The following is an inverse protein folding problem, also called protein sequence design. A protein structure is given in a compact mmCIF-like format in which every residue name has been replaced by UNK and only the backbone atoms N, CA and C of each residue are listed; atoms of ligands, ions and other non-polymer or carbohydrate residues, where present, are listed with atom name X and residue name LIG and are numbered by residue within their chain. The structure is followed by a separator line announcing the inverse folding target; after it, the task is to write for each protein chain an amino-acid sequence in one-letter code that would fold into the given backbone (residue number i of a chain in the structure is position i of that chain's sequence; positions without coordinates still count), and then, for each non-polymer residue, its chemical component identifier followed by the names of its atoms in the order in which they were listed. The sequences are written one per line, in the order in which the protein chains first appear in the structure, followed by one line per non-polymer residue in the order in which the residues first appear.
data_IF_439868166120
#
_entry.id   IF_439868166120
#
_cell.length_a   1.000
_cell.length_b   1.000
_cell.length_c   1.000
_cell.angle_alpha   90.00
_cell.angle_beta   90.00
_cell.angle_gamma   90.00
#
_symmetry.space_group_name_H-M   'P 1'
#
loop_
_entity.id
_entity.type
_entity.pdbx_description
1 polymer ?
#
# COMPACT_ATOMS: atom_id res chain seq x y z
N UNK A 1 -30.06 -11.37 -14.09
CA UNK A 1 -30.03 -9.87 -14.28
C UNK A 1 -30.54 -8.92 -14.98
N UNK A 2 -31.21 -7.73 -14.65
CA UNK A 2 -31.34 -7.00 -15.78
C UNK A 2 -30.23 -6.61 -16.57
N UNK A 3 -30.35 -5.25 -17.53
CA UNK A 3 -29.58 -4.73 -18.29
C UNK A 3 -29.07 -3.35 -17.45
N UNK A 4 -30.17 -3.42 -16.06
CA UNK A 4 -29.54 -2.12 -14.98
C UNK A 4 -29.34 -2.28 -14.30
N UNK A 5 -28.90 -3.45 -14.10
CA UNK A 5 -28.05 -4.29 -12.43
C UNK A 5 -26.58 -4.47 -13.24
N UNK A 6 -26.44 -4.68 -14.37
CA UNK A 6 -25.29 -5.04 -14.52
C UNK A 6 -24.51 -3.89 -14.87
N UNK A 7 -24.88 -2.50 -14.47
CA UNK A 7 -24.16 -1.73 -14.82
C UNK A 7 -23.08 -1.36 -13.12
N UNK A 8 -23.77 -1.70 -12.38
CA UNK A 8 -22.91 -1.52 -11.28
C UNK A 8 -21.53 -2.66 -11.31
N UNK A 9 -21.41 -3.93 -12.38
CA UNK A 9 -20.47 -4.90 -12.44
C UNK A 9 -19.53 -4.61 -13.74
N UNK A 10 -20.12 -3.35 -14.37
CA UNK A 10 -19.04 -2.75 -15.44
C UNK A 10 -18.07 -1.86 -15.11
N UNK A 11 -18.08 -1.26 -13.59
CA UNK A 11 -17.53 -0.19 -13.77
C UNK A 11 -17.39 -0.74 -12.04
N UNK A 12 -15.97 0.10 -11.62
CA UNK A 12 -15.44 0.19 -10.50
C UNK A 12 -15.08 1.59 -10.32
N UNK A 13 -15.08 2.20 -9.02
CA UNK A 13 -13.95 3.67 -8.64
C UNK A 13 -13.39 4.40 -9.33
N UNK A 14 -12.46 3.82 -10.76
CA UNK A 14 -12.13 4.19 -11.49
C UNK A 14 -12.57 4.98 -12.19
N UNK A 15 -13.78 4.64 -12.18
CA UNK A 15 -14.76 5.42 -13.68
C UNK A 15 -14.43 4.80 -14.98
N UNK A 16 -13.53 4.12 -14.93
CA UNK A 16 -13.87 3.31 -16.18
C UNK A 16 -15.06 2.81 -16.47
N UNK A 17 -15.62 2.39 -18.29
CA UNK A 17 -16.66 1.72 -17.89
C UNK A 17 -16.19 0.36 -18.93
N UNK A 18 -16.93 -0.78 -18.89
CA UNK A 18 -16.35 -1.91 -19.15
C UNK A 18 -17.51 -2.58 -19.96
N UNK A 19 -17.72 -3.62 -20.20
CA UNK A 19 -18.61 -4.43 -20.62
C UNK A 19 -19.00 -5.59 -19.97
N UNK A 20 -19.91 -6.21 -19.82
CA UNK A 20 -20.23 -7.45 -19.17
C UNK A 20 -21.50 -8.39 -18.96
N UNK A 21 -21.83 -9.11 -20.25
CA UNK A 21 -22.87 -10.04 -20.14
C UNK A 21 -23.81 -10.80 -18.83
N UNK A 22 -22.37 -11.51 -17.93
CA UNK A 22 -22.36 -12.03 -17.56
C UNK A 22 -22.07 -11.91 -16.13
N UNK A 23 -22.58 -12.11 -14.80
CA UNK A 23 -21.97 -12.14 -13.19
C UNK A 23 -22.32 -13.21 -12.56
N UNK A 24 -21.36 -13.90 -12.27
CA UNK A 24 -21.55 -14.98 -11.15
C UNK A 24 -21.36 -14.62 -9.81
N UNK A 25 -22.12 -14.56 -8.87
CA UNK A 25 -22.29 -14.62 -7.62
C UNK A 25 -21.81 -16.53 -6.77
N UNK A 26 -20.89 -16.97 -7.37
CA UNK A 26 -20.57 -17.69 -6.07
C UNK A 26 -20.57 -17.89 -4.33
N UNK A 27 -21.29 -18.81 -4.20
CA UNK A 27 -21.47 -19.32 -2.40
C UNK A 27 -20.39 -20.06 -1.92
N UNK A 28 -19.39 -20.99 -2.64
CA UNK A 28 -18.84 -21.98 -2.24
C UNK A 28 -17.65 -21.73 -2.83
N UNK A 29 -16.62 -22.36 -2.67
CA UNK A 29 -15.15 -23.20 -3.65
C UNK A 29 -15.83 -23.75 -4.65
N UNK A 30 -16.28 -24.86 -4.51
CA UNK A 30 -17.01 -25.71 -5.75
C UNK A 30 -17.35 -24.78 -6.81
N UNK A 31 -18.34 -24.19 -6.87
CA UNK A 31 -18.76 -23.26 -7.44
C UNK A 31 -17.90 -22.35 -8.27
N UNK A 32 -16.79 -21.71 -7.77
CA UNK A 32 -15.63 -20.79 -8.20
C UNK A 32 -15.16 -22.14 -9.10
N UNK A 33 -14.31 -23.01 -8.69
CA UNK A 33 -14.24 -24.40 -9.61
C UNK A 33 -14.44 -24.93 -10.88
N UNK A 34 -15.67 -24.22 -10.96
CA UNK A 34 -16.66 -25.17 -11.55
C UNK A 34 -16.49 -23.92 -12.88
N UNK A 35 -17.14 -22.90 -12.19
CA UNK A 35 -17.07 -21.91 -13.23
C UNK A 35 -15.78 -21.76 -14.28
N UNK A 36 -14.80 -21.94 -13.56
CA UNK A 36 -13.48 -21.68 -14.10
C UNK A 36 -13.23 -22.63 -14.73
N UNK A 37 -13.39 -24.08 -14.77
CA UNK A 37 -13.32 -24.96 -15.97
C UNK A 37 -14.05 -24.94 -16.80
N UNK A 38 -15.38 -24.41 -16.80
CA UNK A 38 -16.47 -24.12 -17.89
C UNK A 38 -16.48 -22.70 -18.78
N UNK A 39 -15.46 -22.11 -18.11
CA UNK A 39 -15.47 -20.86 -18.82
C UNK A 39 -14.17 -20.69 -19.32
N UNK A 40 -14.04 -20.85 -20.94
CA UNK A 40 -12.73 -21.18 -21.94
C UNK A 40 -12.51 -19.21 -21.87
N UNK A 41 -13.15 -17.90 -21.70
CA UNK A 41 -13.04 -16.79 -21.97
C UNK A 41 -12.24 -16.48 -21.34
N UNK A 42 -12.20 -15.04 -21.24
CA UNK A 42 -11.64 -13.73 -20.16
C UNK A 42 -12.26 -13.78 -19.02
N UNK A 43 -11.67 -13.93 -17.89
CA UNK A 43 -12.40 -13.87 -16.42
C UNK A 43 -12.29 -12.64 -15.78
N UNK A 44 -13.15 -11.99 -15.36
CA UNK A 44 -12.77 -10.60 -14.40
C UNK A 44 -13.29 -10.96 -12.80
N UNK A 45 -12.49 -11.09 -12.00
CA UNK A 45 -12.68 -11.37 -10.69
C UNK A 45 -12.95 -9.98 -9.62
N UNK A 46 -13.98 -9.96 -8.86
CA UNK A 46 -14.64 -8.79 -8.37
C UNK A 46 -14.79 -9.44 -6.68
N UNK A 47 -14.44 -7.73 -5.89
CA UNK A 47 -15.03 -7.93 -4.48
C UNK A 47 -16.02 -6.74 -4.64
N UNK A 48 -15.52 -6.07 -3.82
CA UNK A 48 -16.66 -5.05 -3.82
C UNK A 48 -16.77 -3.95 -4.31
N UNK A 49 -15.34 -3.94 -5.59
CA UNK A 49 -15.48 -2.83 -6.81
C UNK A 49 -14.92 -1.62 -5.96
N UNK A 50 -14.60 -1.20 -5.21
CA UNK A 50 -14.00 -0.25 -4.46
C UNK A 50 -12.52 0.31 -5.52
N UNK A 51 -11.95 -0.43 -5.74
CA UNK A 51 -10.49 -0.11 -6.79
C UNK A 51 -10.79 1.16 -7.47
N UNK A 52 -9.45 1.75 -7.74
CA UNK A 52 -9.35 2.95 -8.47
C UNK A 52 -9.05 2.87 -9.47
N UNK A 53 -8.02 2.13 -10.31
CA UNK A 53 -7.26 1.29 -11.31
C UNK A 53 -7.55 0.70 -12.16
N UNK A 54 -9.14 0.43 -12.49
CA UNK A 54 -9.67 -0.61 -12.73
C UNK A 54 -9.35 -2.07 -12.66
N UNK A 55 -9.07 -2.44 -11.75
CA UNK A 55 -8.85 -3.56 -11.36
C UNK A 55 -9.78 -4.89 -10.98
N UNK A 56 -11.19 -4.36 -11.43
CA UNK A 56 -12.27 -5.40 -11.57
C UNK A 56 -12.75 -4.63 -12.72
N UNK A 57 -12.77 -3.76 -13.48
CA UNK A 57 -13.42 -3.60 -14.76
C UNK A 57 -13.48 -4.43 -16.00
N UNK A 58 -14.45 -4.70 -16.65
CA UNK A 58 -14.60 -6.50 -17.58
C UNK A 58 -14.26 -5.76 -18.99
N UNK A 59 -13.78 -6.34 -19.74
CA UNK A 59 -12.99 -6.67 -21.27
C UNK A 59 -13.97 -7.21 -22.10
N UNK A 60 -15.04 -6.95 -22.21
CA UNK A 60 -16.07 -8.11 -22.56
C UNK A 60 -15.97 -9.47 -22.11
N UNK A 61 -15.71 -9.56 -21.05
CA UNK A 61 -15.35 -10.84 -19.90
C UNK A 61 -16.40 -10.59 -18.67
N UNK A 62 -16.97 -12.21 -18.67
CA UNK A 62 -17.76 -12.57 -17.54
C UNK A 62 -16.79 -12.19 -15.97
N UNK A 63 -17.98 -11.78 -15.14
CA UNK A 63 -17.96 -11.47 -13.78
C UNK A 63 -17.94 -12.17 -12.80
N UNK A 64 -16.74 -12.32 -12.20
CA UNK A 64 -16.83 -13.40 -11.02
C UNK A 64 -17.10 -12.24 -9.57
N UNK A 65 -17.85 -12.26 -8.61
CA UNK A 65 -17.86 -11.35 -7.75
C UNK A 65 -18.03 -12.62 -6.41
N UNK A 66 -17.50 -12.50 -5.66
CA UNK A 66 -16.63 -13.02 -4.24
C UNK A 66 -17.62 -12.76 -3.02
N UNK A 67 -18.47 -11.21 -2.96
CA UNK A 67 -19.05 -10.63 -2.18
C UNK A 67 -20.21 -11.89 -1.47
N UNK A 68 -20.27 -12.85 -2.17
CA UNK A 68 -21.21 -14.07 -1.23
C UNK A 68 -20.84 -15.15 -0.57
N UNK A 69 -19.41 -15.02 -0.56
CA UNK A 69 -18.51 -16.12 -0.28
C UNK A 69 -17.83 -14.94 1.13
N UNK A 70 -18.56 -14.81 2.02
CA UNK A 70 -18.28 -13.90 3.27
C UNK A 70 -18.18 -14.52 4.57
N UNK A 71 -18.11 -15.36 5.15
CA UNK A 71 -18.66 -16.51 6.23
C UNK A 71 -17.05 -16.03 6.59
N UNK A 72 -16.81 -16.27 8.39
CA UNK A 72 -15.71 -16.32 9.24
C UNK A 72 -15.57 -17.99 9.09
N UNK A 73 -14.72 -18.79 9.13
CA UNK A 73 -14.78 -19.99 8.78
C UNK A 73 -13.93 -20.63 9.95
N UNK A 74 -13.01 -19.92 10.78
CA UNK A 74 -12.21 -20.29 11.65
C UNK A 74 -11.85 -18.93 12.70
N UNK A 75 -12.47 -19.01 13.80
CA UNK A 75 -11.50 -18.43 14.72
C UNK A 75 -10.66 -18.79 15.97
N UNK A 76 -9.74 -18.06 16.34
CA UNK A 76 -8.91 -18.95 17.63
C UNK A 76 -8.78 -17.77 18.07
N UNK A 77 -9.05 -16.89 19.42
CA UNK A 77 -8.75 -15.77 20.11
C UNK A 77 -7.64 -15.91 20.96
N UNK A 78 -6.88 -17.13 21.40
CA UNK A 78 -6.33 -17.31 21.98
C UNK A 78 -4.94 -18.24 20.99
N UNK A 79 -4.97 -18.16 19.42
CA UNK A 79 -3.85 -18.29 18.82
C UNK A 79 -3.70 -17.17 18.34
N UNK A 80 -4.48 -15.93 18.41
CA UNK A 80 -4.37 -14.74 17.81
C UNK A 80 -4.56 -15.07 16.24
N UNK A 81 -5.30 -15.46 15.78
CA UNK A 81 -5.69 -15.94 14.13
C UNK A 81 -7.15 -16.36 13.83
N UNK A 82 -7.64 -16.16 12.58
CA UNK A 82 -8.70 -16.26 11.82
C UNK A 82 -8.60 -16.63 10.60
N UNK A 83 -9.43 -17.20 10.14
CA UNK A 83 -9.61 -17.46 8.70
C UNK A 83 -10.79 -16.81 8.43
N UNK A 84 -11.02 -16.34 7.34
CA UNK A 84 -12.35 -16.15 6.43
C UNK A 84 -12.56 -16.26 5.03
N UNK A 85 -13.47 -16.14 4.66
CA UNK A 85 -13.86 -16.15 3.15
C UNK A 85 -13.77 -14.81 2.80
N UNK A 86 -13.45 -14.90 1.51
CA UNK A 86 -12.95 -13.82 0.34
C UNK A 86 -13.31 -12.48 0.52
N UNK A 87 -14.75 -13.05 0.40
CA UNK A 87 -16.21 -11.47 -0.16
C UNK A 87 -16.23 -11.16 1.25
N UNK A 88 -15.82 -11.48 2.95
CA UNK A 88 -16.02 -10.71 4.07
C UNK A 88 -15.30 -9.29 3.77
N UNK A 89 -16.54 -8.54 4.53
CA UNK A 89 -15.69 -6.89 4.99
C UNK A 89 -14.50 -6.87 6.05
N UNK A 90 -13.64 -5.98 5.63
CA UNK A 90 -12.63 -5.79 6.63
C UNK A 90 -13.96 -5.20 8.30
N UNK A 91 -15.10 -4.76 8.03
CA UNK A 91 -16.01 -4.26 8.97
C UNK A 91 -16.25 -5.09 9.83
N UNK A 92 -17.06 -6.51 8.82
CA UNK A 92 -17.77 -7.33 9.30
C UNK A 92 -16.35 -8.29 10.20
N UNK A 93 -15.19 -8.71 10.05
CA UNK A 93 -14.08 -8.97 10.52
C UNK A 93 -14.10 -8.15 11.53
N UNK A 94 -14.01 -6.83 11.55
CA UNK A 94 -13.42 -6.08 12.80
C UNK A 94 -14.80 -6.12 13.87
N UNK A 95 -15.53 -6.37 13.41
CA UNK A 95 -17.20 -6.51 14.38
C UNK A 95 -17.05 -7.58 15.24
N UNK A 96 -16.64 -8.93 14.56
CA UNK A 96 -16.17 -10.20 14.91
C UNK A 96 -15.10 -10.46 16.09
N UNK A 97 -13.94 -9.27 15.63
CA UNK A 97 -13.04 -9.45 16.71
C UNK A 97 -12.97 -8.36 17.90
N UNK A 98 -13.73 -7.53 17.19
CA UNK A 98 -13.79 -6.92 18.99
C UNK A 98 -14.67 -7.39 19.80
N UNK A 99 -15.61 -8.19 19.70
CA UNK A 99 -16.56 -8.96 20.34
C UNK A 99 -15.19 -10.02 21.61
N UNK A 100 -14.07 -10.22 21.19
CA UNK A 100 -12.74 -10.54 21.89
C UNK A 100 -11.90 -10.16 22.15
N UNK A 101 -11.95 -8.80 21.66
CA UNK A 101 -10.74 -7.65 22.59
C UNK A 101 -10.05 -7.96 21.65
N UNK A 102 -9.99 -8.10 20.15
CA UNK A 102 -8.81 -7.97 18.93
C UNK A 102 -9.36 -7.04 17.84
N UNK A 103 -8.11 -7.11 17.22
CA UNK A 103 -8.61 -6.32 16.05
C UNK A 103 -7.67 -6.81 14.99
N UNK A 104 -8.17 -6.77 14.17
CA UNK A 104 -7.20 -7.10 12.60
C UNK A 104 -6.39 -5.21 12.21
N UNK A 105 -5.00 -5.75 12.18
CA UNK A 105 -4.06 -4.20 11.87
C UNK A 105 -4.01 -3.79 11.19
N UNK A 106 -4.18 -4.20 9.99
CA UNK A 106 -4.48 -3.12 8.77
C UNK A 106 -5.34 -2.16 8.52
N UNK A 107 -4.88 -1.01 8.58
CA UNK A 107 -6.40 -0.30 8.32
C UNK A 107 -6.03 0.69 7.47
N UNK A 108 -7.49 0.25 6.40
CA UNK A 108 -7.29 1.15 4.69
C UNK A 108 -8.92 1.99 5.14
N UNK A 109 -8.33 3.19 4.38
CA UNK A 109 -9.72 4.39 4.53
C UNK A 109 -10.90 3.67 4.08
N UNK A 110 -11.29 2.83 3.31
CA UNK A 110 -12.01 2.00 2.73
C UNK A 110 -13.02 0.70 3.59
N UNK A 111 -12.14 0.56 4.50
CA UNK A 111 -12.28 -0.58 5.81
C UNK A 111 -14.27 -0.73 6.25
N UNK A 112 -14.94 -0.17 5.77
CA UNK A 112 -16.11 -0.06 5.67
C UNK A 112 -17.02 -1.34 4.93
N UNK A 113 -16.62 -0.72 3.42
CA UNK A 113 -16.92 -1.54 2.58
C UNK A 113 -15.75 -2.98 1.28
N UNK A 114 -14.62 -2.53 1.99
CA UNK A 114 -13.60 -3.38 1.42
C UNK A 114 -13.44 -4.62 1.89
N UNK A 115 -13.42 -5.68 0.73
CA UNK A 115 -13.68 -7.39 0.77
C UNK A 115 -12.07 -7.59 1.58
N UNK A 116 -12.26 -8.66 1.73
CA UNK A 116 -10.76 -9.02 2.17
C UNK A 116 -9.96 -9.79 1.18
N UNK A 117 -10.57 -10.28 0.20
CA UNK A 117 -9.97 -10.31 -0.94
C UNK A 117 -9.44 -9.70 -2.02
N UNK A 118 -9.87 -8.47 -1.82
CA UNK A 118 -9.85 -7.30 -2.63
C UNK A 118 -8.30 -6.57 -1.81
N UNK A 119 -8.57 -6.77 -0.86
CA UNK A 119 -7.14 -6.26 0.42
C UNK A 119 -6.28 -6.77 -0.01
N UNK A 120 -6.35 -8.30 0.21
CA UNK A 120 -4.90 -9.12 -0.58
C UNK A 120 -4.68 -9.26 -1.72
N UNK A 121 -5.45 -9.41 -3.01
CA UNK A 121 -5.27 -8.99 -4.02
C UNK A 121 -4.59 -7.81 -4.49
N UNK A 122 -4.58 -6.77 -4.03
CA UNK A 122 -4.04 -5.45 -3.91
C UNK A 122 -2.55 -5.65 -2.89
N UNK A 123 -2.69 -6.14 -1.90
CA UNK A 123 -1.78 -6.17 -0.83
C UNK A 123 -1.38 -4.68 -0.02
N UNK A 124 -2.38 -4.35 0.44
CA UNK A 124 -2.59 -2.90 0.69
C UNK A 124 -2.16 -2.55 1.17
N UNK A 125 -1.70 -1.20 1.90
CA UNK A 125 -0.80 -0.24 2.80
C UNK A 125 -2.22 0.53 3.39
N UNK A 126 -2.60 -0.19 4.73
CA UNK A 126 -3.26 0.66 5.23
C UNK A 126 -2.29 1.63 5.83
N UNK A 127 -3.42 2.91 6.56
CA UNK A 127 -2.90 4.11 6.44
C UNK A 127 -1.96 3.90 8.07
N UNK A 128 -1.97 2.78 8.72
CA UNK A 128 -1.06 2.42 9.90
C UNK A 128 0.09 1.33 9.00
N UNK A 129 0.50 1.30 8.05
CA UNK A 129 1.59 1.28 7.30
C UNK A 129 2.51 0.72 8.05
N UNK A 130 2.84 1.99 8.12
CA UNK A 130 4.59 2.39 8.29
C UNK A 130 4.80 1.60 9.46
N UNK A 131 3.77 1.24 10.89
CA UNK A 131 3.96 0.58 11.74
C UNK A 131 3.76 -1.58 11.91
N UNK A 132 2.41 -1.17 11.34
CA UNK A 132 1.89 -2.74 10.99
C UNK A 132 2.42 -3.38 9.40
N UNK A 133 2.57 -3.10 8.40
CA UNK A 133 2.80 -3.29 7.57
C UNK A 133 1.95 -3.56 6.71
N UNK A 134 2.02 -4.00 5.66
CA UNK A 134 0.62 -4.57 4.39
C UNK A 134 0.09 -5.63 5.12
N UNK A 135 -0.95 -5.80 4.14
CA UNK A 135 -1.76 -6.95 4.36
C UNK A 135 -1.27 -8.45 4.25
N UNK A 136 -0.35 -8.12 3.04
CA UNK A 136 0.85 -9.85 3.28
C UNK A 136 1.68 -10.11 4.72
N UNK A 137 1.93 -8.91 5.47
CA UNK A 137 2.56 -9.10 6.28
C UNK A 137 1.45 -10.02 7.84
N UNK A 138 0.42 -10.14 7.43
CA UNK A 138 -0.55 -10.96 8.59
C UNK A 138 -1.21 -11.85 7.91
N UNK A 139 -1.01 -12.01 6.62
CA UNK A 139 -1.47 -13.54 6.05
C UNK A 139 -0.52 -14.87 6.32
N UNK A 140 -1.01 -15.61 6.95
CA UNK A 140 -0.69 -16.68 7.45
C UNK A 140 -1.13 -17.95 5.95
N UNK A 141 -1.76 -18.02 5.44
CA UNK A 141 -2.20 -19.20 4.54
C UNK A 141 -3.22 -18.21 3.58
N UNK A 142 -3.31 -18.57 2.21
CA UNK A 142 -4.06 -18.36 1.20
C UNK A 142 -4.84 -19.55 0.35
N UNK A 143 -5.82 -19.63 0.57
CA UNK A 143 -6.81 -20.85 -0.42
C UNK A 143 -7.10 -19.77 -1.75
N UNK A 144 -6.93 -20.39 -2.68
CA UNK A 144 -7.24 -19.71 -4.49
C UNK A 144 -7.73 -20.94 -5.61
N UNK A 145 -8.29 -20.56 -6.28
CA UNK A 145 -8.22 -21.10 -7.68
C UNK A 145 -7.70 -20.57 -8.54
N UNK A 146 -6.54 -21.52 -8.89
CA UNK A 146 -5.76 -21.16 -10.46
C UNK A 146 -6.73 -21.14 -11.64
N UNK A 147 -6.18 -20.67 -12.25
CA UNK A 147 -6.42 -20.37 -14.14
C UNK A 147 -6.81 -22.05 -14.43
N UNK A 148 -6.46 -23.28 -14.09
CA UNK A 148 -6.98 -24.44 -13.86
C UNK A 148 -8.11 -25.16 -14.06
N UNK A 149 -8.98 -24.14 -12.37
CA UNK A 149 -10.17 -24.29 -11.35
C UNK A 149 -9.42 -25.55 -10.20
N UNK A 150 -8.27 -25.53 -10.40
CA UNK A 150 -7.66 -26.37 -9.26
C UNK A 150 -7.61 -25.45 -7.52
N UNK A 151 -8.29 -25.98 -6.65
CA UNK A 151 -7.61 -25.24 -5.59
C UNK A 151 -6.42 -25.42 -5.13
N UNK A 152 -5.56 -24.32 -4.89
CA UNK A 152 -4.51 -24.18 -4.71
C UNK A 152 -4.33 -23.48 -2.99
N UNK A 153 -2.79 -23.51 -2.11
CA UNK A 153 -3.03 -23.30 -0.22
C UNK A 153 -2.01 -23.04 -0.55
N UNK A 154 -1.63 -21.78 -0.32
CA UNK A 154 -0.14 -21.31 -0.23
C UNK A 154 0.15 -20.64 1.11
N UNK A 155 1.30 -20.51 1.77
CA UNK A 155 1.88 -20.29 2.62
C UNK A 155 3.41 -19.45 2.58
N UNK A 156 3.53 -18.54 3.64
CA UNK A 156 5.15 -17.53 3.78
C UNK A 156 5.92 -17.47 2.21
N UNK A 157 6.41 -17.96 1.85
CA UNK A 157 7.32 -18.25 0.74
C UNK A 157 6.58 -17.76 -0.70
N UNK A 158 5.63 -18.48 -1.16
CA UNK A 158 4.86 -18.10 -1.98
C UNK A 158 3.68 -17.19 -2.16
N UNK A 159 3.08 -17.07 -0.72
CA UNK A 159 2.38 -15.66 -0.87
C UNK A 159 2.14 -14.53 -1.55
N UNK A 160 3.67 -14.48 -2.14
CA UNK A 160 3.48 -13.08 -3.03
C UNK A 160 3.22 -13.78 -4.77
N UNK A 161 2.85 -15.29 -4.64
CA UNK A 161 2.38 -15.41 -5.81
C UNK A 161 0.71 -15.02 -6.42
N UNK A 162 0.46 -14.86 -5.34
CA UNK A 162 -1.12 -14.24 -5.83
C UNK A 162 -1.82 -13.29 -4.82
N UNK A 163 -1.07 -13.12 -3.74
CA UNK A 163 -0.95 -11.68 -2.77
C UNK A 163 -0.40 -10.60 -3.50
N UNK A 164 -1.19 -9.54 -3.86
CA UNK A 164 -0.48 -8.15 -4.59
C UNK A 164 -0.54 -8.40 -5.87
N UNK A 165 -1.12 -9.69 -6.68
CA UNK A 165 -1.20 -9.96 -7.90
C UNK A 165 -2.81 -9.73 -8.43
N UNK A 166 -3.55 -8.49 -7.87
CA UNK A 166 -4.67 -8.66 -8.41
C UNK A 166 -5.82 -9.57 -9.18
N UNK A 167 -5.91 -10.41 -8.26
CA UNK A 167 -6.17 -11.85 -9.53
C UNK A 167 -5.65 -12.35 -10.55
N UNK A 168 -4.72 -11.89 -10.91
CA UNK A 168 -4.00 -12.38 -12.31
C UNK A 168 -3.99 -13.97 -12.80
N UNK A 169 -3.44 -14.26 -11.42
CA UNK A 169 -2.92 -15.40 -10.98
C UNK A 169 -3.78 -16.17 -10.38
N UNK A 170 -5.25 -16.04 -9.85
CA UNK A 170 -5.87 -16.82 -8.77
C UNK A 170 -6.79 -15.98 -8.21
N UNK A 171 -8.07 -16.73 -8.18
CA UNK A 171 -8.85 -16.40 -7.63
C UNK A 171 -8.81 -16.53 -5.86
N UNK A 172 -8.48 -15.76 -5.48
CA UNK A 172 -8.48 -16.03 -3.38
C UNK A 172 -9.55 -16.12 -3.13
N UNK A 173 -10.00 -17.39 -2.18
CA UNK A 173 -11.46 -17.70 -1.93
C UNK A 173 -11.20 -17.73 -0.56
N UNK A 174 -10.13 -18.12 0.72
CA UNK A 174 -9.85 -18.12 1.99
C UNK A 174 -8.96 -17.26 2.36
N UNK A 175 -8.38 -16.68 3.29
CA UNK A 175 -7.70 -16.06 3.67
C UNK A 175 -7.35 -16.43 5.04
N UNK A 176 -6.46 -16.94 5.75
CA UNK A 176 -6.04 -16.55 6.99
C UNK A 176 -4.91 -15.83 7.53
N UNK A 177 -5.37 -14.92 8.71
CA UNK A 177 -4.85 -13.54 9.31
C UNK A 177 -4.45 -13.79 10.64
N UNK A 178 -2.83 -13.51 10.81
CA UNK A 178 -3.51 -13.13 12.20
C UNK A 178 -3.65 -12.08 13.18
N UNK A 179 -4.08 -11.68 14.17
CA UNK A 179 -4.57 -10.53 14.55
C UNK A 179 -3.90 -9.86 16.01
N UNK A 180 -4.32 -8.62 16.59
CA UNK A 180 -3.68 -8.23 17.48
C UNK A 180 -4.48 -8.12 18.43
N UNK A 181 -4.00 -8.02 19.75
CA UNK A 181 -5.04 -7.24 20.67
C UNK A 181 -5.67 -5.61 20.72
N UNK A 182 -7.13 -5.85 20.66
CA UNK A 182 -7.52 -4.04 20.59
C UNK A 182 -6.62 -2.83 21.33
N UNK A 183 -5.89 -2.42 20.63
CA UNK A 183 -5.19 -0.92 20.76
C UNK A 183 -6.29 0.20 20.62
N UNK A 184 -6.09 0.71 22.05
CA UNK A 184 -6.36 2.20 22.35
C UNK A 184 -5.27 3.22 22.10
N UNK A 185 -5.95 3.79 21.20
CA UNK A 185 -4.83 5.19 20.29
C UNK A 185 -5.24 6.62 20.85
N UNK A 186 -4.91 7.54 20.27
CA UNK A 186 -4.87 8.97 20.62
C UNK A 186 -4.11 9.58 19.58
N UNK A 187 -3.93 10.98 19.32
CA UNK A 187 -3.98 11.96 18.29
C UNK A 187 -3.20 12.77 18.74
N UNK A 188 -2.16 13.68 17.57
CA UNK A 188 -2.12 14.79 17.72
C UNK A 188 -2.04 15.54 16.84
N UNK A 189 -2.07 16.68 16.21
CA UNK A 189 -1.98 17.49 14.99
C UNK A 189 -1.32 18.85 15.10
N UNK A 190 -0.40 18.49 14.90
CA UNK A 190 0.66 19.87 14.57
C UNK A 190 0.13 20.63 12.96
N UNK A 191 0.53 21.95 12.83
CA UNK A 191 0.27 22.63 11.92
C UNK A 191 0.93 24.04 12.07
N UNK A 192 1.58 23.96 10.76
CA UNK A 192 2.29 25.29 10.04
C UNK A 192 2.08 25.81 8.59
N UNK A 193 3.10 26.98 8.82
CA UNK A 193 3.05 27.29 7.51
C UNK A 193 3.82 27.52 6.81
N UNK A 194 5.19 26.45 7.17
CA UNK A 194 6.21 25.91 6.60
C UNK A 194 6.09 24.74 6.12
N UNK A 195 6.41 24.10 5.50
CA UNK A 195 6.49 22.71 4.82
C UNK A 195 7.64 22.17 5.44
N UNK A 196 8.93 23.06 5.86
CA UNK A 196 10.03 22.27 6.11
C UNK A 196 9.97 21.78 7.67
N UNK A 197 9.26 22.56 7.85
CA UNK A 197 9.02 21.82 9.37
C UNK A 197 8.72 20.62 10.06
N UNK A 198 7.47 20.43 8.92
CA UNK A 198 6.06 18.82 9.07
C UNK A 198 7.44 17.98 8.62
N UNK A 199 8.34 18.35 7.53
CA UNK A 199 9.34 17.23 6.92
C UNK A 199 10.70 17.23 8.02
N UNK A 200 10.55 17.96 8.97
CA UNK A 200 11.70 17.48 10.11
C UNK A 200 11.02 17.06 11.33
N UNK A 201 9.83 17.36 11.36
CA UNK A 201 9.18 16.69 12.60
C UNK A 201 8.87 15.28 12.47
N UNK A 202 8.45 15.17 11.35
CA UNK A 202 8.09 13.41 10.16
C UNK A 202 9.59 12.87 10.27
N UNK A 203 10.40 13.51 10.52
CA UNK A 203 11.45 12.41 10.26
C UNK A 203 12.24 12.20 11.76
N UNK A 204 11.91 12.41 12.78
CA UNK A 204 12.11 12.80 13.94
C UNK A 204 11.40 11.42 14.48
N UNK A 205 9.95 12.03 13.97
CA UNK A 205 9.13 11.04 14.99
C UNK A 205 8.58 9.95 14.35
N UNK A 206 9.06 9.28 13.11
CA UNK A 206 8.61 8.35 12.40
C UNK A 206 9.46 7.09 13.03
N UNK A 207 10.49 7.34 13.97
CA UNK A 207 11.40 6.16 14.22
C UNK A 207 11.10 5.64 15.56
N UNK A 208 10.01 6.56 16.46
CA UNK A 208 9.21 6.37 17.75
C UNK A 208 8.17 5.22 17.70
N UNK A 209 8.51 3.91 18.89
CA UNK A 209 7.65 2.70 18.63
C UNK A 209 6.21 3.53 18.98
N UNK A 210 5.84 3.96 19.14
CA UNK A 210 4.44 4.22 19.82
C UNK A 210 3.81 4.76 18.68
N UNK A 211 4.66 5.19 17.37
CA UNK A 211 3.71 5.83 16.39
C UNK A 211 3.68 5.21 15.28
N UNK A 212 1.93 5.52 15.11
CA UNK A 212 1.15 4.46 13.86
C UNK A 212 0.90 4.58 12.74
N UNK A 213 0.65 6.29 12.72
CA UNK A 213 0.39 7.25 11.16
C UNK A 213 1.11 8.13 11.40
N UNK A 214 1.89 9.20 10.49
CA UNK A 214 2.13 9.87 10.29
C UNK A 214 1.65 10.58 8.62
N UNK A 215 0.40 11.41 8.99
CA UNK A 215 0.24 12.22 7.77
C UNK A 215 -0.07 13.52 7.54
N UNK A 216 0.64 13.85 6.26
CA UNK A 216 0.37 15.22 6.02
C UNK A 216 -0.70 15.65 5.30
N UNK A 217 -1.08 16.98 5.16
CA UNK A 217 -2.02 17.65 4.41
C UNK A 217 -1.65 18.89 4.31
N UNK A 218 -1.66 18.92 2.48
CA UNK A 218 -1.53 20.24 1.88
C UNK A 218 -1.96 21.38 2.45
N UNK A 219 -2.23 22.78 1.87
CA UNK A 219 -3.27 23.59 2.84
C UNK A 219 -4.47 23.81 1.84
N UNK A 220 -4.42 23.56 0.59
CA UNK A 220 -5.67 23.81 -0.16
C UNK A 220 -6.23 22.17 0.70
N UNK A 221 -5.74 21.06 1.03
CA UNK A 221 -6.55 19.75 1.36
C UNK A 221 -6.75 20.21 2.70
N UNK A 222 -6.07 20.89 3.96
CA UNK A 222 -6.58 21.28 5.24
C UNK A 222 -7.34 22.04 4.82
N UNK A 223 -7.61 23.21 4.18
CA UNK A 223 -8.98 23.72 3.93
C UNK A 223 -9.91 23.16 3.46
N UNK A 224 -10.30 22.10 2.41
CA UNK A 224 -11.43 21.49 1.99
C UNK A 224 -11.85 20.86 3.01
N UNK A 225 -10.98 19.70 4.03
CA UNK A 225 -11.21 19.08 5.02
C UNK A 225 -11.90 20.09 6.12
N UNK A 226 -11.80 21.59 6.11
CA UNK A 226 -12.55 22.36 7.56
C UNK A 226 -11.32 22.39 8.56
N UNK A 227 -9.75 22.39 8.18
CA UNK A 227 -9.32 22.85 9.03
C UNK A 227 -8.48 24.26 8.61
N UNK A 228 -8.05 25.24 9.29
CA UNK A 228 -7.20 26.35 8.86
C UNK A 228 -6.40 25.94 7.78
N UNK A 229 -6.20 27.09 6.74
CA UNK A 229 -5.21 26.96 5.16
C UNK A 229 -4.00 26.83 5.80
N UNK A 230 -3.26 25.90 6.67
CA UNK A 230 -2.02 25.59 7.41
C UNK A 230 -1.72 24.28 6.67
N UNK A 231 -0.43 24.13 6.72
CA UNK A 231 0.06 22.63 6.64
C UNK A 231 -0.26 21.69 7.94
N UNK A 232 -1.06 20.77 7.88
CA UNK A 232 -0.71 19.74 8.92
C UNK A 232 -0.32 18.53 8.68
N UNK A 233 0.73 18.03 10.19
CA UNK A 233 0.39 16.89 10.38
C UNK A 233 -0.13 16.34 11.49
N UNK A 234 -0.44 15.03 11.03
CA UNK A 234 -1.36 14.36 12.38
C UNK A 234 -0.80 12.83 12.63
N UNK A 235 -0.36 13.14 13.94
CA UNK A 235 0.14 12.02 14.21
C UNK A 235 -0.55 10.91 15.01
N UNK A 236 -0.71 9.66 14.54
CA UNK A 236 -1.37 8.62 16.08
C UNK A 236 -0.50 7.74 16.43
N UNK A 237 -1.11 7.70 17.85
CA UNK A 237 -0.01 6.24 18.89
C UNK A 237 -0.94 5.63 19.33
N UNK A 238 -0.36 4.33 19.03
CA UNK A 238 -0.66 2.97 19.86
C UNK A 238 -0.59 3.13 21.14
N UNK A 239 -1.05 4.34 21.55
CA UNK A 239 -1.01 4.94 23.10
C UNK A 239 -2.27 5.93 23.53
N UNK A 240 -2.08 5.85 24.79
CA UNK A 240 -2.65 7.63 25.13
C UNK A 240 -2.16 8.50 25.05
N UNK A 241 -0.65 8.67 24.82
CA UNK A 241 0.23 9.87 24.61
C UNK A 241 -0.25 11.29 23.96
N UNK A 242 -1.11 11.37 23.05
CA UNK A 242 -1.57 12.38 22.06
C UNK A 242 -2.45 13.20 22.84
N UNK A 243 -3.04 14.08 22.32
CA UNK A 243 -3.53 14.81 22.97
C UNK A 243 -5.55 14.79 22.64
N UNK A 244 -5.46 14.45 21.46
CA UNK A 244 -6.84 14.10 21.01
C UNK A 244 -7.11 12.72 21.56
N UNK A 245 -8.49 12.05 22.42
CA UNK A 245 -8.31 11.12 22.97
C UNK A 245 -9.92 11.11 22.72
N UNK A 246 -10.38 9.24 23.04
CA UNK A 246 -11.86 9.15 22.86
C UNK A 246 -12.86 9.20 22.37
N UNK A 247 -13.85 9.74 22.56
CA UNK A 247 -15.00 10.03 21.20
C UNK A 247 -14.36 11.49 20.11
N UNK A 248 -13.42 12.40 20.69
CA UNK A 248 -12.74 13.45 19.66
C UNK A 248 -11.73 12.59 18.51
N UNK A 249 -10.88 11.87 19.56
CA UNK A 249 -10.20 11.09 18.43
C UNK A 249 -10.90 9.94 17.22
N UNK A 250 -12.36 9.82 17.30
CA UNK A 250 -13.12 8.79 16.27
C UNK A 250 -13.57 10.24 15.46
N UNK A 251 -14.09 11.63 16.16
CA UNK A 251 -14.12 12.40 15.23
C UNK A 251 -13.08 11.99 14.62
N UNK A 252 -12.08 12.70 14.50
CA UNK A 252 -10.84 13.12 13.65
C UNK A 252 -10.42 11.78 13.23
N UNK A 253 -10.97 10.09 13.36
CA UNK A 253 -10.32 8.96 12.52
C UNK A 253 -11.25 9.24 11.48
N UNK A 254 -13.02 9.26 11.50
CA UNK A 254 -14.05 9.75 10.76
C UNK A 254 -13.42 10.31 9.64
N UNK A 255 -13.26 11.73 10.39
CA UNK A 255 -12.65 12.67 9.12
C UNK A 255 -11.91 12.45 8.43
N UNK A 256 -10.52 11.92 9.08
CA UNK A 256 -10.00 11.69 7.68
C UNK A 256 -9.87 10.57 6.83
N UNK A 257 -10.82 9.58 7.09
CA UNK A 257 -11.81 8.97 6.34
C UNK A 257 -12.97 9.37 5.34
N UNK A 258 -13.20 10.30 5.92
CA UNK A 258 -14.20 11.25 4.67
C UNK A 258 -13.31 12.11 3.50
N UNK A 259 -11.65 11.86 3.27
CA UNK A 259 -11.36 13.28 2.50
C UNK A 259 -11.26 12.72 1.03
N UNK A 260 -11.74 11.49 0.44
CA UNK A 260 -11.55 10.94 -0.63
C UNK A 260 -13.24 11.43 -0.96
N UNK A 261 -14.02 11.04 -0.27
CA UNK A 261 -15.85 11.66 -0.32
C UNK A 261 -15.30 13.51 -0.66
N UNK A 262 -14.80 14.19 0.44
CA UNK A 262 -14.53 15.45 0.14
C UNK A 262 -14.12 16.21 -1.43
N UNK A 263 -13.23 15.10 -1.59
CA UNK A 263 -12.00 15.57 -2.79
C UNK A 263 -13.46 14.99 -4.19
N UNK A 264 -14.07 14.37 -3.75
CA UNK A 264 -15.03 13.94 -5.18
C UNK A 264 -15.77 15.09 -5.58
N UNK A 265 -16.56 15.55 -4.03
CA UNK A 265 -17.61 16.41 -3.72
C UNK A 265 -16.86 17.86 -4.75
N UNK A 266 -15.30 18.17 -4.63
CA UNK A 266 -14.98 19.34 -5.18
C UNK A 266 -14.16 18.58 -6.42
N UNK A 267 -14.78 18.03 -7.31
CA UNK A 267 -14.26 17.72 -8.37
C UNK A 267 -13.03 17.24 -8.84
N UNK A 268 -12.31 16.74 -7.68
CA UNK A 268 -11.15 16.12 -7.99
C UNK A 268 -11.40 14.50 -7.69
N UNK A 269 -11.36 13.84 -9.32
CA UNK A 269 -11.65 12.34 -9.91
C UNK A 269 -10.90 11.29 -9.65
N UNK A 270 -9.77 11.99 -10.27
CA UNK A 270 -8.35 11.86 -10.42
C UNK A 270 -7.26 11.66 -9.53
N UNK A 271 -6.56 11.08 -9.75
CA UNK A 271 -5.09 10.90 -8.51
C UNK A 271 -4.34 9.69 -8.84
N UNK A 272 -2.77 10.33 -8.19
CA UNK A 272 -1.67 9.42 -8.54
C UNK A 272 -1.28 9.39 -6.52
N UNK A 273 -0.64 8.19 -6.48
CA UNK A 273 -0.15 7.81 -5.48
C UNK A 273 0.97 7.26 -4.96
N UNK A 274 2.47 8.08 -5.63
CA UNK A 274 3.90 7.43 -5.87
C UNK A 274 4.40 7.24 -4.29
N UNK A 275 4.93 6.29 -4.36
CA UNK A 275 5.66 5.75 -2.96
C UNK A 275 7.10 5.74 -3.32
N UNK A 276 7.57 6.71 -2.39
CA UNK A 276 9.19 6.89 -2.21
C UNK A 276 9.73 7.04 -1.15
N UNK A 277 11.50 6.75 -1.37
CA UNK A 277 11.89 6.76 -0.08
C UNK A 277 11.75 8.94 0.34
N UNK A 278 11.93 8.69 1.74
CA UNK A 278 11.88 10.01 2.20
C UNK A 278 12.28 11.37 1.85
N UNK A 279 13.84 11.27 1.16
CA UNK A 279 14.34 12.39 0.53
C UNK A 279 13.83 12.91 -0.73
N UNK A 280 13.79 12.00 -1.70
CA UNK A 280 12.60 11.73 -2.78
C UNK A 280 11.53 12.87 -2.69
N UNK A 281 10.67 12.67 -1.51
CA UNK A 281 9.00 12.57 -0.85
C UNK A 281 9.44 13.82 -0.98
N UNK A 282 10.80 14.75 -0.25
CA UNK A 282 10.56 16.28 -0.03
C UNK A 282 10.58 16.68 -1.65
N UNK A 283 11.56 16.30 -2.88
CA UNK A 283 11.70 17.60 -4.19
C UNK A 283 10.44 17.08 -4.25
N UNK A 284 9.58 16.01 -4.46
CA UNK A 284 8.17 15.39 -5.43
C UNK A 284 7.04 16.85 -4.68
N UNK A 285 7.09 16.20 -3.29
CA UNK A 285 6.11 17.66 -3.00
C UNK A 285 6.40 18.78 -3.12
N UNK A 286 7.61 19.36 -3.08
CA UNK A 286 7.92 21.19 -3.66
C UNK A 286 7.88 20.96 -4.85
N UNK A 287 7.49 19.97 -5.56
CA UNK A 287 7.01 19.92 -6.80
C UNK A 287 5.65 20.21 -7.13
N UNK A 288 4.67 19.36 -6.23
CA UNK A 288 3.03 19.63 -6.29
C UNK A 288 2.95 20.99 -5.53
N UNK A 289 3.92 21.74 -4.56
CA UNK A 289 3.49 22.69 -3.84
C UNK A 289 3.68 23.99 -5.34
N UNK A 290 5.21 23.57 -6.50
CA UNK A 290 5.16 24.76 -6.91
C UNK A 290 4.23 24.55 -8.36
N UNK A 291 3.30 23.76 -8.50
CA UNK A 291 2.41 23.61 -9.45
C UNK A 291 0.90 23.36 -8.95
N UNK A 292 0.71 24.55 -8.05
CA UNK A 292 -0.65 24.18 -7.15
C UNK A 292 -1.20 23.02 -7.24
N UNK A 293 -0.97 21.72 -6.96
CA UNK A 293 -1.82 20.42 -6.95
C UNK A 293 -1.76 20.12 -5.22
N UNK A 294 -2.79 19.74 -5.08
CA UNK A 294 -3.25 19.13 -3.86
C UNK A 294 -2.84 17.97 -4.06
N UNK A 295 -2.61 17.88 -2.48
CA UNK A 295 -2.34 16.20 -1.87
C UNK A 295 -2.54 16.46 -0.51
N UNK A 296 -2.66 14.81 -0.08
CA UNK A 296 -1.88 14.50 1.18
C UNK A 296 -1.14 13.39 1.12
N UNK A 297 -0.72 12.50 2.14
CA UNK A 297 0.75 11.85 2.19
C UNK A 297 0.75 11.73 3.55
N UNK A 298 1.31 10.01 3.34
CA UNK A 298 1.52 9.19 4.57
C UNK A 298 2.97 9.17 4.72
N UNK A 299 3.57 10.22 5.34
CA UNK A 299 5.05 10.05 5.06
C UNK A 299 5.60 9.16 6.17
N UNK A 300 5.14 7.98 7.10
CA UNK A 300 5.65 6.96 7.27
C UNK A 300 6.09 5.70 6.34
N UNK A 301 5.25 5.94 5.42
CA UNK A 301 5.52 4.84 4.45
C UNK A 301 5.95 5.21 2.96
N UNK A 302 6.29 6.69 3.08
CA UNK A 302 6.55 7.40 1.81
C UNK A 302 5.44 8.24 0.66
N UNK A 303 4.35 7.38 0.77
CA UNK A 303 3.23 7.92 -0.01
C UNK A 303 2.69 9.09 -0.06
N UNK A 304 2.43 10.03 -0.98
CA UNK A 304 1.64 10.90 -1.25
C UNK A 304 0.89 10.90 -2.40
N UNK A 305 -0.38 11.00 -1.92
CA UNK A 305 -1.83 11.17 -2.99
C UNK A 305 -1.55 12.78 -3.53
N UNK A 306 -1.48 12.96 -4.92
CA UNK A 306 -2.02 13.74 -5.58
C UNK A 306 -3.29 13.60 -6.58
N UNK A 307 -4.07 14.67 -6.67
CA UNK A 307 -5.22 14.83 -6.98
C UNK A 307 -5.43 15.86 -7.67
N UNK A 308 -6.43 15.48 -8.49
CA UNK A 308 -6.81 16.30 -10.51
C UNK A 308 -7.98 16.33 -10.73
N UNK A 309 -8.42 17.41 -10.94
CA UNK A 309 -9.90 17.39 -11.82
C UNK A 309 -9.49 17.30 -13.56
N UNK A 310 -10.83 16.70 -13.98
CA UNK A 310 -11.11 15.95 -15.18
C UNK A 310 -10.39 16.95 -16.44
N UNK A 311 -10.14 18.56 -16.75
CA UNK A 311 -9.74 19.16 -17.14
C UNK A 311 -8.10 19.37 -17.24
N UNK A 312 -7.70 18.89 -15.81
CA UNK A 312 -6.61 18.75 -15.55
C UNK A 312 -5.33 17.78 -16.08
N UNK A 313 -5.69 17.27 -17.24
CA UNK A 313 -5.04 15.66 -17.73
C UNK A 313 -3.69 16.24 -18.20
N UNK A 314 -3.47 17.47 -18.39
CA UNK A 314 -1.67 17.57 -19.01
C UNK A 314 -1.06 17.45 -17.78
N UNK A 315 -1.52 18.47 -16.40
CA UNK A 315 -0.48 18.76 -15.18
C UNK A 315 -0.72 17.14 -14.53
N UNK A 316 -1.97 16.12 -14.89
CA UNK A 316 -0.84 14.61 -14.05
C UNK A 316 -0.47 13.95 -14.90
N UNK A 317 0.03 14.11 -16.15
CA UNK A 317 1.02 13.80 -17.18
C UNK A 317 2.38 14.11 -16.84
N UNK A 318 2.57 15.26 -16.72
CA UNK A 318 3.23 15.79 -16.38
C UNK A 318 4.11 15.13 -14.53
N UNK A 319 3.17 15.13 -13.64
CA UNK A 319 3.17 14.25 -12.41
C UNK A 319 3.96 13.13 -12.48
N UNK A 320 3.11 12.24 -13.33
CA UNK A 320 3.46 11.04 -13.85
C UNK A 320 5.08 10.73 -14.72
N UNK A 321 5.03 11.86 -15.21
CA UNK A 321 6.82 12.17 -15.48
C UNK A 321 7.44 11.98 -14.78
N UNK A 322 7.60 12.85 -13.74
CA UNK A 322 8.25 13.13 -12.66
C UNK A 322 8.09 11.79 -12.03
N UNK A 323 7.06 11.05 -11.31
CA UNK A 323 6.78 9.88 -10.64
C UNK A 323 8.43 9.12 -11.22
N UNK A 324 7.99 8.68 -12.95
CA UNK A 324 9.33 8.11 -13.73
C UNK A 324 10.49 8.68 -13.32
N UNK A 325 11.07 9.84 -13.16
CA UNK A 325 11.99 10.42 -13.25
C UNK A 325 13.31 10.27 -12.15
N UNK A 326 11.71 10.69 -10.82
CA UNK A 326 11.88 9.71 -9.38
C UNK A 326 12.29 8.52 -9.12
N UNK A 327 12.22 7.51 -10.09
CA UNK A 327 11.70 6.21 -9.96
C UNK A 327 10.98 5.79 -8.72
N UNK A 328 9.93 6.27 -8.62
CA UNK A 328 8.58 6.42 -7.54
C UNK A 328 8.31 4.85 -8.12
N UNK A 329 7.35 3.91 -6.64
CA UNK A 329 6.88 2.40 -6.87
C UNK A 329 5.58 3.28 -7.14
N UNK A 330 4.79 2.46 -7.13
CA UNK A 330 2.96 2.59 -6.93
C UNK A 330 3.01 2.77 -5.39
N UNK A 331 1.76 3.30 -4.77
CA UNK A 331 1.55 3.10 -3.65
C UNK A 331 0.53 2.09 -2.89
N UNK A 332 -1.08 2.53 -3.04
CA UNK A 332 -1.76 2.30 -2.55
C UNK A 332 -3.23 1.39 -3.04
N UNK A 333 -3.39 1.98 -4.67
CA UNK A 333 -4.06 1.74 -5.67
C UNK A 333 -3.87 0.73 -6.74
N UNK A 334 -2.73 -0.12 -6.79
CA UNK A 334 -2.16 -0.75 -7.45
C UNK A 334 -1.93 -0.50 -8.96
N UNK A 335 -1.85 -1.22 -9.81
CA UNK A 335 -1.59 -1.08 -11.42
C UNK A 335 -3.02 -1.17 -11.83
N UNK A 336 -4.31 -2.07 -11.63
CA UNK A 336 -5.19 -2.53 -12.97
C UNK A 336 -5.19 -2.35 -14.19
N UNK A 337 -5.76 -2.05 -14.83
CA UNK A 337 -5.86 -1.36 -15.96
C UNK A 337 -4.83 0.02 -16.47
N UNK A 338 -5.12 0.65 -15.33
CA UNK A 338 -4.84 2.56 -15.67
C UNK A 338 -3.07 2.47 -15.66
N UNK A 339 -2.38 1.15 -15.15
CA UNK A 339 -0.60 2.08 -14.11
C UNK A 339 0.46 0.95 -15.05
N UNK A 340 -0.12 0.30 -15.78
CA UNK A 340 0.22 -0.98 -16.46
C UNK A 340 2.09 -0.78 -16.86
N UNK A 341 1.89 0.42 -17.21
CA UNK A 341 3.22 1.77 -17.43
C UNK A 341 4.56 1.52 -16.58
N UNK A 342 3.96 1.78 -14.89
CA UNK A 342 5.21 2.02 -13.96
C UNK A 342 5.28 0.57 -13.55
N UNK A 343 4.96 -0.37 -13.96
CA UNK A 343 5.67 -1.95 -13.65
C UNK A 343 6.71 -2.52 -14.53
N UNK A 344 7.78 -2.24 -13.82
CA UNK A 344 9.28 -2.31 -14.08
C UNK A 344 9.55 -3.74 -15.30
N UNK A 345 10.29 -3.40 -16.32
CA UNK A 345 10.34 -4.03 -17.21
C UNK A 345 10.76 -5.92 -16.57
N UNK A 346 11.46 -5.67 -15.58
CA UNK A 346 12.24 -7.16 -14.57
C UNK A 346 10.88 -7.75 -13.77
N UNK A 347 9.90 -6.82 -12.78
CA UNK A 347 9.22 -7.40 -12.00
C UNK A 347 8.28 -7.78 -13.46
N UNK A 348 8.12 -7.02 -14.27
CA UNK A 348 6.62 -7.70 -15.47
C UNK A 348 7.23 -9.15 -15.99
N UNK A 349 8.61 -9.56 -16.09
CA UNK A 349 8.54 -10.91 -16.43
C UNK A 349 8.49 -11.82 -15.32
N UNK A 350 8.94 -11.49 -14.10
CA UNK A 350 9.24 -12.47 -13.17
C UNK A 350 7.18 -12.62 -12.50
N UNK A 351 6.22 -11.50 -12.64
CA UNK A 351 5.05 -11.47 -12.76
C UNK A 351 4.30 -12.72 -13.90
N UNK A 352 4.65 -12.39 -15.11
CA UNK A 352 4.33 -13.25 -16.54
C UNK A 352 4.64 -14.45 -16.05
N UNK A 353 6.05 -14.95 -15.66
CA UNK A 353 5.93 -16.31 -14.98
C UNK A 353 5.48 -17.06 -14.48
N UNK A 354 5.14 -16.47 -13.29
CA UNK A 354 4.50 -16.63 -12.11
C UNK A 354 2.74 -17.01 -12.77
N UNK A 355 2.33 -15.74 -13.51
CA UNK A 355 1.04 -15.92 -14.69
C UNK A 355 0.98 -16.92 -15.23
N UNK A 356 1.79 -17.24 -15.51
CA UNK A 356 1.30 -18.38 -17.04
C UNK A 356 1.59 -19.86 -16.22
N UNK A 357 2.31 -19.90 -15.19
CA UNK A 357 2.11 -21.28 -14.02
C UNK A 357 1.11 -21.70 -13.60
N UNK A 358 0.30 -19.98 -13.19
CA UNK A 358 -1.22 -20.94 -12.53
C UNK A 358 -2.09 -20.70 -13.25
N UNK A 359 -2.17 -19.81 -14.54
CA UNK A 359 -2.64 -19.80 -15.78
C UNK A 359 -2.68 -19.43 -17.02
N UNK A 360 -2.25 -20.95 -17.04
CA UNK A 360 -1.39 -21.15 -18.92
C UNK A 360 -2.46 -20.82 -19.53
N UNK A 361 -3.60 -20.56 -19.94
CA UNK A 361 -4.75 -20.22 -20.73
C UNK A 361 -4.59 -18.25 -20.31
N UNK A 362 -4.22 -17.90 -19.82
CA UNK A 362 -4.22 -15.97 -19.34
C UNK A 362 -5.29 -15.78 -19.75
N UNK A 363 -6.57 -16.45 -18.63
CA UNK A 363 -8.10 -16.08 -18.58
C UNK A 363 -8.11 -15.22 -17.38
N UNK A 364 -7.64 -15.24 -16.70
CA UNK A 364 -7.85 -14.56 -15.54
C UNK A 364 -7.52 -12.84 -15.38
N UNK A 365 -8.09 -12.39 -15.40
CA UNK A 365 -8.01 -10.45 -15.16
C UNK A 365 -7.22 -10.39 -16.17
N UNK A 366 -7.04 -10.71 -17.37
CA UNK A 366 -6.22 -10.36 -18.80
C UNK A 366 -6.40 -8.76 -18.94
N UNK A 367 -5.05 -8.40 -19.45
CA UNK A 367 -4.95 -6.62 -19.48
C UNK A 367 -5.06 -6.28 -18.43
N UNK A 368 -4.92 -6.73 -17.46
CA UNK A 368 -4.66 -5.50 -16.27
C UNK A 368 -3.38 -6.09 -15.78
N UNK A 369 -2.53 -5.15 -14.65
CA UNK A 369 -1.18 -5.25 -14.30
C UNK A 369 0.14 -5.33 -15.13
N UNK A 370 -0.15 -6.27 -16.18
CA UNK A 370 0.64 -6.82 -17.46
C UNK A 370 -0.15 -7.23 -18.53
N UNK A 371 0.61 -7.13 -19.59
CA UNK A 371 0.44 -8.24 -20.86
C UNK A 371 1.22 -8.79 -21.05
N UNK A 372 0.82 -9.98 -21.14
CA UNK A 372 1.57 -11.61 -21.54
C UNK A 372 2.06 -11.60 -22.53
N UNK A 373 2.83 -11.48 -22.99
CA UNK A 373 3.79 -12.23 -24.32
C UNK A 373 4.41 -13.47 -24.43
N UNK A 374 3.51 -14.79 -24.90
CA UNK A 374 3.91 -15.62 -24.54
C UNK A 374 4.98 -16.32 -25.50
N UNK A 375 5.79 -15.28 -26.21
CA UNK A 375 6.91 -15.44 -26.78
C UNK A 375 8.31 -15.25 -25.35
N UNK A 376 8.22 -14.94 -24.51
CA UNK A 376 9.26 -14.93 -23.07
C UNK A 376 8.92 -16.40 -22.56
N UNK A 377 9.70 -17.30 -22.94
CA UNK A 377 10.01 -19.09 -22.84
C UNK A 377 10.59 -19.62 -23.98
N UNK A 378 10.13 -19.17 -25.06
CA UNK A 378 11.28 -19.78 -26.14
C UNK A 378 12.83 -19.58 -26.68
N UNK A 379 13.04 -18.85 -25.55
CA UNK A 379 14.93 -18.38 -25.74
C UNK A 379 15.75 -18.08 -24.55
N UNK A 380 15.05 -19.29 -24.37
CA UNK A 380 16.29 -19.37 -22.57
C UNK A 380 17.41 -20.63 -23.20
N UNK A 381 17.66 -21.56 -24.94
CA UNK A 381 18.52 -21.72 -24.76
C UNK A 381 20.13 -21.04 -25.35
N UNK A 382 19.64 -19.77 -25.72
CA UNK A 382 20.65 -18.67 -25.38
C UNK A 382 20.92 -18.13 -24.39
N UNK A 383 20.56 -18.01 -23.12
CA UNK A 383 21.26 -17.89 -21.47
C UNK A 383 21.85 -19.26 -21.07
N UNK A 384 21.28 -20.31 -21.43
CA UNK A 384 22.29 -21.79 -21.33
C UNK A 384 23.17 -22.06 -21.73
N UNK A 385 23.54 -21.50 -23.00
CA UNK A 385 24.33 -21.69 -24.20
C UNK A 385 26.08 -20.72 -23.54
N UNK A 386 25.34 -19.49 -23.00
CA UNK A 386 25.67 -18.33 -22.56
C UNK A 386 26.63 -18.23 -21.36
N UNK A 387 25.88 -18.90 -20.48
CA UNK A 387 26.28 -19.16 -19.19
C UNK A 387 27.20 -20.36 -19.12
N UNK A 388 27.21 -21.53 -20.13
CA UNK A 388 28.31 -22.68 -20.35
C UNK A 388 29.76 -22.05 -20.77
N UNK A 389 29.09 -20.61 -22.02
CA UNK A 389 30.64 -20.35 -22.48
C UNK A 389 31.28 -19.46 -21.31
N UNK A 390 30.89 -19.08 -20.40
CA UNK A 390 31.40 -17.87 -19.48
C UNK A 390 32.03 -19.10 -18.59
N UNK A 391 31.31 -20.07 -18.31
CA UNK A 391 31.59 -21.18 -17.67
C UNK A 391 33.24 -21.78 -18.19
N UNK A 392 33.38 -21.94 -19.14
CA UNK A 392 34.39 -22.39 -20.28
C UNK A 392 35.63 -21.02 -20.40
N UNK A 393 35.22 -20.44 -20.43
CA UNK A 393 35.95 -19.00 -20.38
C UNK A 393 36.13 -18.90 -18.86
N UNK A 394 36.20 -18.49 -18.18
CA UNK A 394 36.57 -18.88 -16.42
C UNK A 394 37.66 -19.90 -16.33
N UNK A 395 36.91 -20.86 -16.70
CA UNK A 395 38.16 -22.59 -15.91
C UNK A 395 39.22 -22.20 -16.92
N UNK A 396 39.43 -21.32 -18.53
CA UNK A 396 40.65 -21.16 -19.08
C UNK A 396 41.62 -20.40 -18.14
N UNK A 397 40.57 -19.44 -18.03
CA UNK A 397 41.54 -18.36 -16.97
C UNK A 397 42.02 -18.57 -15.95
N UNK A 398 41.78 -19.59 -15.38
CA UNK A 398 42.20 -20.26 -13.99
C UNK A 398 43.05 -20.93 -14.52
N UNK A 399 42.80 -21.97 -15.70
CA UNK A 399 43.87 -22.90 -15.85
C UNK A 399 45.81 -22.40 -16.51
N UNK A 400 45.08 -20.72 -16.99
CA UNK A 400 45.86 -20.06 -17.44
C UNK A 400 47.09 -19.34 -16.39
N UNK A 401 46.37 -19.01 -15.39
CA UNK A 401 47.08 -18.59 -13.90
C UNK A 401 47.20 -19.41 -13.06
N UNK A 402 47.06 -20.63 -13.42
CA UNK A 402 47.60 -21.80 -12.72
C UNK A 402 49.34 -22.12 -13.89
N UNK A 403 49.11 -21.73 -14.47
CA UNK A 403 50.92 -22.67 -15.66
C UNK A 403 51.67 -21.45 -15.44
N UNK A 404 51.20 -20.05 -15.14
CA UNK A 404 51.49 -18.67 -14.88
C UNK A 404 52.03 -18.61 -13.24
N UNK A 405 51.61 -19.37 -12.63
CA UNK A 405 52.10 -19.44 -10.64
C UNK A 405 52.98 -20.86 -10.59
N UNK A 406 53.68 -21.62 -11.94
CA UNK A 406 54.02 -22.71 -11.56
C UNK A 406 55.19 -22.53 -12.26
N UNK A 407 55.61 -21.16 -12.93
CA UNK A 407 56.59 -20.92 -14.09
C UNK A 407 57.63 -19.73 -12.62
N UNK A 408 56.86 -19.09 -11.58
CA UNK A 408 57.42 -18.23 -11.09
C UNK A 408 57.61 -18.55 -9.55
N UNK A 409 58.20 -19.42 -8.67
CA UNK A 409 58.96 -18.98 -7.20
C UNK A 409 60.11 -20.22 -7.33
N UNK A 410 61.19 -19.86 -6.26
CA UNK A 410 61.22 -19.03 -5.55
C UNK A 410 62.41 -18.49 -5.06
N UNK A 411 61.96 -17.02 -4.15
CA UNK A 411 63.36 -16.86 -3.20
C UNK A 411 62.46 -15.84 -2.19
N UNK A 412 62.28 -15.96 -1.30
CA UNK A 412 62.71 -14.81 -0.07
C UNK A 412 61.12 -15.46 0.73
N UNK A 413 60.77 -16.06 1.61
CA UNK A 413 59.72 -15.93 3.06
C UNK A 413 60.45 -16.31 4.00
N UNK A 414 60.71 -14.62 4.33
CA UNK A 414 60.67 -14.24 6.05
C UNK A 414 60.11 -13.04 6.19
N UNK A 415 59.15 -12.67 7.11
CA UNK A 415 59.46 -12.85 8.37
C UNK A 415 57.95 -12.20 9.03
N UNK A 416 57.40 -12.74 10.03
CA UNK A 416 56.69 -12.10 11.21
C UNK A 416 54.89 -12.61 10.68
N UNK A 417 54.87 -13.65 11.63
CA UNK A 417 53.40 -13.88 12.40
C UNK A 417 53.75 -13.39 13.94
N UNK A 418 53.45 -12.07 14.20
CA UNK A 418 52.72 -11.60 15.90
C UNK A 418 52.82 -10.71 16.06
N UNK A 419 51.62 -10.11 16.59
CA UNK A 419 51.23 -9.24 17.23
C UNK A 419 50.37 -7.93 16.33
N UNK A 420 49.36 -7.03 16.95
CA UNK A 420 48.40 -7.06 18.04
C UNK A 420 47.00 -6.57 17.56
N UNK A 421 46.32 -7.04 18.67
CA UNK A 421 45.14 -6.38 19.41
C UNK A 421 45.65 -4.88 19.81
N UNK A 422 45.01 -4.27 19.03
CA UNK A 422 43.90 -2.95 19.00
C UNK A 422 43.97 -1.70 17.94
N UNK A 423 42.62 -1.38 17.70
CA UNK A 423 42.26 -0.12 17.65
C UNK A 423 40.84 0.32 16.79
N UNK A 424 39.78 0.13 17.74
CA UNK A 424 38.38 1.40 17.16
C UNK A 424 39.16 1.90 16.23
N UNK A 425 38.41 2.91 15.34
CA UNK A 425 38.38 4.01 15.17
C UNK A 425 36.61 4.29 16.02
N UNK A 426 36.39 4.64 16.50
CA UNK A 426 34.72 6.04 16.80
C UNK A 426 35.41 6.81 15.78
N UNK A 427 34.42 7.23 14.84
CA UNK A 427 33.91 8.51 14.13
C UNK A 427 32.22 8.84 14.52
N UNK A 428 32.02 9.49 15.69
CA UNK A 428 31.10 10.13 16.11
C UNK A 428 31.53 11.35 15.52
N UNK A 429 30.53 11.87 14.31
CA UNK A 429 30.99 13.17 14.09
C UNK A 429 29.28 13.72 14.42
N UNK A 430 28.94 14.90 15.60
CA UNK A 430 28.21 16.26 14.67
C UNK A 430 26.32 15.69 15.46
N UNK A 431 25.99 15.06 16.07
CA UNK A 431 25.04 16.29 17.33
C UNK A 431 25.51 17.93 17.69
N UNK A 432 25.09 18.04 16.78
CA UNK A 432 24.39 19.81 17.48
C UNK A 432 23.60 20.16 16.54
N UNK A 433 21.95 19.57 17.06
CA UNK A 433 20.91 20.25 17.30
C UNK A 433 20.45 21.12 18.15
N UNK A 434 20.40 22.21 18.00
CA UNK A 434 20.49 23.51 18.40
C UNK A 434 19.15 23.39 19.96
N UNK A 435 19.69 24.06 20.94
CA UNK A 435 18.33 23.70 22.18
C UNK A 435 17.65 24.55 21.98
N UNK A 436 17.54 25.46 20.49
CA UNK A 436 16.15 26.03 19.84
C UNK A 436 15.19 24.54 19.33
N UNK A 437 15.80 23.88 19.03
CA UNK A 437 15.04 22.49 18.32
C UNK A 437 14.42 21.60 19.37
N UNK A 438 15.02 21.53 20.45
CA UNK A 438 14.37 20.69 21.61
C UNK A 438 13.45 21.69 22.42
N UNK A 439 13.34 22.68 22.34
CA UNK A 439 12.26 23.70 22.86
C UNK A 439 11.19 23.75 22.27
N UNK A 440 11.50 23.61 20.27
CA UNK A 440 10.38 23.35 19.80
C UNK A 440 9.37 21.78 19.85
N UNK A 441 10.30 20.91 20.17
CA UNK A 441 9.70 19.95 20.18
C UNK A 441 9.18 19.91 21.65
N UNK A 442 9.47 20.16 22.89
CA UNK A 442 8.90 20.10 24.06
C UNK A 442 7.94 21.35 23.96
N UNK A 443 7.75 22.47 23.31
CA UNK A 443 6.86 23.50 23.19
C UNK A 443 5.41 22.87 22.24
N UNK A 444 5.46 21.89 21.20
CA UNK A 444 4.56 21.05 20.44
C UNK A 444 4.14 19.90 21.92
N UNK A 445 5.05 19.36 22.46
CA UNK A 445 4.55 18.40 23.55
C UNK A 445 4.34 18.57 24.75
N UNK A 446 4.27 20.05 24.76
CA UNK A 446 3.78 20.50 26.58
C UNK A 446 2.67 21.80 26.52
N UNK A 447 2.31 22.61 25.42
CA UNK A 447 1.79 23.86 25.83
C UNK A 447 1.19 23.91 24.49
N UNK A 448 -0.05 24.62 24.29
CA UNK A 448 -0.39 25.83 23.51
C UNK A 448 -2.02 26.79 24.39
N UNK A 449 -1.47 26.82 25.77
CA UNK A 449 -2.06 28.11 26.06
C UNK A 449 -1.68 29.47 25.72
N UNK A 450 -2.97 30.18 25.07
CA UNK A 450 -2.36 31.31 24.92
C UNK A 450 -3.40 31.60 23.23
N UNK A 451 -4.74 31.19 23.03
CA UNK A 451 -5.53 32.05 21.99
C UNK A 451 -7.13 31.75 22.28
N UNK A 452 -7.11 30.95 23.55
CA UNK A 452 -9.02 30.61 23.75
C UNK A 452 -9.91 31.60 24.94
N UNK A 453 -9.55 32.71 25.15
CA UNK A 453 -9.86 33.60 25.69
C UNK A 453 -10.20 35.27 25.56
N UNK A 454 -10.41 35.01 24.57
CA UNK A 454 -11.24 36.16 23.55
C UNK A 454 -12.91 35.70 23.36
N UNK A 455 -13.70 34.86 23.59
CA UNK A 455 -14.94 35.05 23.78
C UNK A 455 -15.87 34.58 24.39
N UNK A 456 -15.60 34.89 26.06
CA UNK A 456 -16.45 35.27 27.01
C UNK A 456 -16.16 36.31 28.10
N UNK A 457 -16.43 37.29 27.20
CA UNK A 457 -17.13 38.74 28.34
C UNK A 457 -17.59 39.14 26.96
N UNK A 458 -19.02 39.17 27.09
CA UNK A 458 -20.07 40.09 26.73
C UNK A 458 -21.13 39.39 26.57
N UNK A 459 -22.13 39.39 27.37
CA UNK A 459 -23.18 38.57 27.47
C UNK A 459 -23.87 37.84 28.89
N UNK A 460 -23.58 38.37 30.34
CA UNK A 460 -24.37 38.63 30.81
C UNK A 460 -25.24 39.39 31.65
N UNK A 461 -26.03 40.58 31.60
CA UNK A 461 -26.53 41.44 32.31
C UNK A 461 -27.93 42.06 31.32
N UNK A 462 -29.35 41.74 31.27
CA UNK A 462 -29.89 42.37 32.27
C UNK A 462 -31.17 41.33 31.90
N UNK A 463 -31.51 41.35 33.36
CA UNK A 463 -32.98 41.09 33.78
C UNK A 463 -34.18 42.11 33.74
N UNK A 464 -35.47 40.89 33.61
CA UNK A 464 -36.94 41.91 33.95
C UNK A 464 -37.14 42.73 33.45
N UNK A 465 -38.59 42.69 32.59
CA UNK A 465 -39.02 43.90 31.92
C UNK A 465 -40.70 43.78 30.62
N UNK A 466 -41.58 43.32 31.54
CA UNK A 466 -42.77 43.18 30.39
C UNK A 466 -43.05 42.22 29.87
#
# INVERSE_FOLDING_TARGET
MNKHELICYNTDASRLVGESDVVFFPKNVAEVQAIVKEIESDIVIRGAGTGLEGGCVPQKSPVIDLCKMNKILDFSPSKLQVKVETGATIKELNEKLKKANLEFPVYSSENEISTIGGIAALNSPGLRSMKYGNVKDWIEEIEFVNGKGELVKTTKADLMDVCGMEGITGIIVSVKFRVIPLIERSASVFQTDNLSEIFLIGRRIRSEKEVSMLRLFSKDVSKLMGFPEKYHLIVEFDSYRGKIKGEEYDKLIKKLNSIGKTLISEGYYNSEDPRMFFDKLREFVNFLEVNNVPYFGDLGTGIIYAFFKDFEKNKRNVVRAVMKKLRAKLGNYGVGIMRKEFVDGFDAKIIQRVKLRYDPKNKLNKGKMIDVDFSVGKNDDSEAKRKEEIKKEIKNIILKEKKTSLEKSPEKTSIIEKEAVNQTPANSHHNNSNKEDRDLINSIMTNNRKNNNLNNKDGKNEQSGN
#
